data_IF_543228563246
#
_entry.id   IF_543228563246
#
_cell.length_a   1.000
_cell.length_b   1.000
_cell.length_c   1.000
_cell.angle_alpha   90.00
_cell.angle_beta   90.00
_cell.angle_gamma   90.00
#
_symmetry.space_group_name_H-M   'P 1'
#
loop_
_entity.id
_entity.type
_entity.pdbx_description
1 polymer ?
#
# COMPACT_ATOMS: atom_id res chain seq x y z
N UNK A 1 -24.00 16.90 -50.15
CA UNK A 1 -24.74 16.73 -48.74
C UNK A 1 -24.24 15.60 -48.52
N UNK A 2 -23.37 14.83 -47.92
CA UNK A 2 -23.45 13.55 -46.99
C UNK A 2 -22.26 13.58 -45.90
N UNK A 3 -22.79 14.22 -44.78
CA UNK A 3 -22.23 14.49 -43.80
C UNK A 3 -21.99 12.94 -42.54
N UNK A 4 -20.88 12.48 -42.67
CA UNK A 4 -20.51 11.35 -42.17
C UNK A 4 -20.08 11.53 -41.08
N UNK A 5 -20.82 11.37 -39.80
CA UNK A 5 -21.24 11.64 -38.30
C UNK A 5 -19.98 10.73 -37.95
N UNK A 6 -18.67 11.14 -37.51
CA UNK A 6 -18.09 10.84 -36.66
C UNK A 6 -18.30 9.92 -35.21
N UNK A 7 -18.03 8.93 -35.02
CA UNK A 7 -18.75 8.11 -33.74
C UNK A 7 -17.19 8.37 -32.98
N UNK A 8 -17.98 9.43 -31.72
CA UNK A 8 -16.94 9.36 -30.94
C UNK A 8 -16.82 7.90 -29.80
N UNK A 9 -16.44 7.00 -30.08
CA UNK A 9 -16.74 5.83 -29.03
C UNK A 9 -16.33 6.72 -27.36
N UNK A 10 -16.61 6.92 -26.69
CA UNK A 10 -16.30 6.85 -25.49
C UNK A 10 -15.38 5.91 -25.03
N UNK A 11 -14.20 6.24 -24.76
CA UNK A 11 -13.41 5.30 -23.89
C UNK A 11 -14.47 5.48 -22.70
N UNK A 12 -14.65 3.99 -22.54
CA UNK A 12 -14.83 4.00 -21.21
C UNK A 12 -13.40 3.58 -20.28
N UNK A 13 -13.07 4.51 -19.69
CA UNK A 13 -12.09 4.91 -18.35
C UNK A 13 -12.54 3.90 -17.41
N UNK A 14 -12.27 2.46 -17.89
CA UNK A 14 -12.10 1.52 -16.49
C UNK A 14 -11.16 1.98 -15.57
N UNK A 15 -11.55 2.45 -14.57
CA UNK A 15 -11.47 2.67 -13.09
C UNK A 15 -10.46 1.24 -12.91
N UNK A 16 -9.80 0.47 -13.45
CA UNK A 16 -8.79 -0.24 -13.12
C UNK A 16 -8.64 -0.04 -11.13
N UNK A 17 -9.25 -0.62 -10.43
CA UNK A 17 -9.28 -0.56 -8.93
C UNK A 17 -8.14 -1.11 -9.04
N UNK A 18 -7.21 -0.86 -9.12
CA UNK A 18 -5.77 -1.54 -8.26
C UNK A 18 -6.34 -2.35 -6.78
N UNK A 19 -7.03 -3.58 -7.33
CA UNK A 19 -6.95 -4.24 -5.99
C UNK A 19 -5.62 -4.80 -5.28
N UNK A 20 -5.02 -3.69 -4.54
CA UNK A 20 -4.01 -4.00 -4.03
C UNK A 20 -3.93 -5.47 -2.95
N UNK A 21 -2.84 -6.19 -3.21
CA UNK A 21 -3.16 -7.04 -2.80
C UNK A 21 -2.45 -6.72 -1.21
N UNK A 22 -2.00 -7.62 -0.25
CA UNK A 22 -1.33 -7.71 1.01
C UNK A 22 -0.42 -8.49 0.51
N UNK A 23 0.65 -7.21 1.21
CA UNK A 23 2.15 -8.15 0.93
C UNK A 23 2.04 -9.97 1.73
N UNK A 24 3.04 -10.29 1.44
CA UNK A 24 3.89 -11.74 2.44
C UNK A 24 3.86 -11.41 3.28
N UNK A 25 4.20 -12.08 4.26
CA UNK A 25 4.15 -12.13 6.08
C UNK A 25 5.64 -11.66 6.01
N UNK A 26 6.63 -12.22 5.31
CA UNK A 26 8.23 -11.64 4.83
C UNK A 26 8.62 -10.51 4.49
N UNK A 27 7.60 -10.08 3.54
CA UNK A 27 7.64 -8.25 2.91
C UNK A 27 7.23 -7.67 4.30
N UNK A 28 6.16 -8.18 4.88
CA UNK A 28 5.83 -7.17 5.81
C UNK A 28 6.63 -7.20 7.44
N UNK A 29 7.19 -8.33 7.55
CA UNK A 29 7.95 -8.48 8.10
C UNK A 29 9.58 -7.41 8.37
N UNK A 30 10.13 -7.65 6.83
CA UNK A 30 11.16 -7.44 6.50
C UNK A 30 11.00 -5.48 6.41
N UNK A 31 9.82 -5.17 5.94
CA UNK A 31 9.76 -3.93 5.82
C UNK A 31 10.05 -2.91 7.90
N UNK A 32 8.83 -4.21 8.40
CA UNK A 32 8.55 -3.22 10.09
C UNK A 32 9.66 -3.48 11.11
N UNK A 33 11.22 -4.70 10.39
CA UNK A 33 12.28 -4.52 11.05
C UNK A 33 12.84 -3.36 10.64
N UNK A 34 13.08 -3.11 9.63
CA UNK A 34 13.67 -2.11 8.40
C UNK A 34 13.08 -0.24 9.31
N UNK A 35 11.88 -0.23 9.30
CA UNK A 35 10.98 0.99 9.72
C UNK A 35 11.34 1.08 11.56
N UNK A 36 11.69 -0.06 12.22
CA UNK A 36 11.63 -0.20 13.39
C UNK A 36 13.30 0.58 13.87
N UNK A 37 14.04 0.40 12.86
CA UNK A 37 15.38 0.71 13.30
C UNK A 37 15.40 2.31 13.00
N UNK A 38 14.85 2.60 11.41
CA UNK A 38 14.40 4.08 11.28
C UNK A 38 13.93 5.22 12.08
N UNK A 39 12.70 4.65 12.71
CA UNK A 39 12.27 4.83 13.94
C UNK A 39 13.17 5.22 15.50
N UNK A 40 14.42 4.87 15.20
CA UNK A 40 15.01 5.03 16.44
C UNK A 40 15.59 6.60 16.97
N UNK A 41 15.23 6.92 18.26
CA UNK A 41 15.05 8.15 18.37
C UNK A 41 13.81 9.33 17.92
N UNK A 42 12.89 8.70 17.40
CA UNK A 42 11.96 9.26 17.70
C UNK A 42 10.74 9.64 18.74
N UNK A 43 10.05 10.78 18.88
CA UNK A 43 9.12 10.65 20.36
C UNK A 43 8.19 9.97 20.55
N UNK A 44 7.64 9.73 19.30
CA UNK A 44 6.28 9.06 18.94
C UNK A 44 6.80 7.81 17.48
N UNK A 45 7.61 6.70 18.30
CA UNK A 45 8.14 5.53 17.23
C UNK A 45 7.07 5.04 16.94
N UNK A 46 6.22 4.37 17.57
CA UNK A 46 5.08 3.44 16.69
C UNK A 46 4.26 4.13 16.17
N UNK A 47 4.34 5.50 15.63
CA UNK A 47 3.44 6.20 14.30
C UNK A 47 4.16 6.18 13.62
N UNK A 48 5.57 6.67 13.75
CA UNK A 48 6.77 6.58 13.03
C UNK A 48 6.75 5.40 12.07
N UNK A 49 7.16 4.05 12.69
CA UNK A 49 6.99 2.94 12.41
C UNK A 49 5.44 2.56 11.68
N UNK A 50 4.05 2.50 11.92
CA UNK A 50 3.32 2.46 11.14
C UNK A 50 3.46 3.25 9.82
N UNK A 51 3.83 4.24 9.94
CA UNK A 51 4.04 5.53 8.21
C UNK A 51 4.56 4.79 7.69
N UNK A 52 6.22 4.64 8.17
CA UNK A 52 6.93 4.17 7.44
C UNK A 52 6.97 2.45 6.97
N UNK A 53 6.35 1.70 7.44
CA UNK A 53 5.80 0.10 6.58
C UNK A 53 4.71 0.72 5.80
N UNK A 54 3.44 1.32 5.85
CA UNK A 54 2.55 1.92 5.07
C UNK A 54 3.18 2.51 3.94
N UNK A 55 4.24 3.34 3.81
CA UNK A 55 5.12 4.05 2.59
C UNK A 55 5.44 2.93 1.96
N UNK A 56 6.49 2.17 2.66
CA UNK A 56 6.59 1.00 1.75
C UNK A 56 6.55 -0.03 0.95
N UNK A 57 5.20 -0.31 1.72
CA UNK A 57 3.64 -1.31 1.59
C UNK A 57 3.26 -0.68 0.06
N UNK A 58 3.07 0.66 0.08
CA UNK A 58 2.35 1.60 -1.25
C UNK A 58 3.22 1.91 -1.60
N UNK A 59 4.28 2.04 -2.19
CA UNK A 59 5.65 2.05 -3.22
C UNK A 59 5.38 0.65 -3.91
N UNK A 60 5.60 -0.62 -3.16
CA UNK A 60 5.29 -1.75 -4.04
C UNK A 60 3.78 -1.97 -4.21
N UNK A 61 2.96 -1.28 -4.05
CA UNK A 61 1.84 -1.61 -4.46
C UNK A 61 0.39 -2.48 -3.65
N UNK A 62 1.13 -2.75 -2.13
CA UNK A 62 0.48 -3.34 -1.15
C UNK A 62 -0.84 -2.29 -0.44
N UNK A 63 -1.55 -3.59 0.29
CA UNK A 63 -2.71 -2.88 1.23
C UNK A 63 -1.73 -2.53 2.24
N UNK A 64 -1.82 -1.01 2.85
CA UNK A 64 -1.37 -0.69 4.55
C UNK A 64 -2.08 -1.61 5.41
N UNK A 65 -1.47 -1.26 6.83
CA UNK A 65 -2.38 -1.35 8.05
C UNK A 65 -2.87 -0.92 8.72
N UNK A 66 -4.33 -0.89 9.08
CA UNK A 66 -4.85 0.46 9.90
C UNK A 66 -3.85 0.63 11.03
N UNK A 67 -3.23 -0.11 11.58
CA UNK A 67 -2.70 0.29 13.38
C UNK A 67 -1.37 -0.73 12.94
N UNK A 68 -0.46 -0.52 13.99
CA UNK A 68 1.05 -1.44 14.37
C UNK A 68 0.57 -2.42 15.01
N UNK A 69 -0.31 -2.40 16.18
CA UNK A 69 -0.85 -3.79 16.38
C UNK A 69 -1.08 -4.90 14.92
N UNK A 70 -2.15 -4.29 13.97
CA UNK A 70 -2.21 -5.17 13.27
C UNK A 70 -1.09 -5.68 12.33
N UNK A 71 0.13 -4.93 12.20
CA UNK A 71 1.72 -5.45 11.69
C UNK A 71 1.78 -6.51 12.23
N UNK A 72 1.84 -6.16 13.67
CA UNK A 72 2.93 -7.37 14.53
C UNK A 72 1.74 -8.49 14.95
N UNK A 73 0.74 -8.65 14.66
CA UNK A 73 -0.20 -9.29 14.60
C UNK A 73 -0.30 -10.16 13.26
N UNK A 74 -0.24 -9.35 12.10
CA UNK A 74 -0.06 -10.45 10.56
C UNK A 74 1.28 -11.02 10.84
N UNK A 75 2.24 -10.51 11.61
CA UNK A 75 4.03 -11.62 11.38
C UNK A 75 3.60 -12.15 12.21
N UNK A 76 2.82 -12.12 13.42
CA UNK A 76 2.96 -13.04 14.33
C UNK A 76 2.32 -14.68 13.79
N UNK A 77 1.37 -14.28 12.61
CA UNK A 77 0.15 -15.15 12.30
C UNK A 77 0.84 -16.31 11.53
N UNK A 78 2.21 -16.37 11.14
CA UNK A 78 2.72 -17.29 10.58
C UNK A 78 4.25 -18.11 11.74
#
# INVERSE_FOLDING_TARGET
MKTFLMVLTLAASTFALANEEQASVDTVKDSYEFCLDMADGEENKDNAVLFCVNDELKSLGYKPFDTLQAIKSFIKAD
#
